data_IF_272660525514
#
_entry.id   IF_272660525514
#
_cell.length_a   1.000
_cell.length_b   1.000
_cell.length_c   1.000
_cell.angle_alpha   90.00
_cell.angle_beta   90.00
_cell.angle_gamma   90.00
#
_symmetry.space_group_name_H-M   'P 1'
#
loop_
_entity.id
_entity.type
_entity.pdbx_description
1 polymer ?
#
# COMPACT_ATOMS: atom_id res chain seq x y z
N UNK A 1 7.59 32.04 -18.12
CA UNK A 1 7.48 30.98 -18.16
C UNK A 1 7.96 30.41 -16.54
N UNK A 2 7.17 29.60 -15.92
CA UNK A 2 7.63 28.91 -14.77
C UNK A 2 7.77 27.67 -15.28
N UNK A 3 9.32 27.09 -14.58
CA UNK A 3 9.96 26.13 -15.05
C UNK A 3 9.22 24.98 -14.15
N UNK A 4 8.25 23.92 -14.79
CA UNK A 4 8.02 22.84 -14.24
C UNK A 4 8.86 22.04 -13.67
N UNK A 5 9.10 21.74 -12.50
CA UNK A 5 10.65 20.05 -11.85
C UNK A 5 9.82 18.95 -11.85
N UNK A 6 10.12 17.93 -13.09
CA UNK A 6 9.97 16.84 -12.46
C UNK A 6 10.80 16.03 -12.07
N UNK A 7 10.85 15.96 -10.67
CA UNK A 7 11.57 14.73 -9.79
C UNK A 7 11.16 13.32 -9.67
N UNK A 8 11.98 12.90 -9.82
CA UNK A 8 11.98 11.26 -10.46
C UNK A 8 12.98 10.61 -9.15
N UNK A 9 12.33 9.94 -8.81
CA UNK A 9 12.91 9.21 -7.57
C UNK A 9 13.10 7.82 -8.50
N UNK A 10 14.65 7.05 -8.39
CA UNK A 10 14.32 5.75 -9.20
C UNK A 10 14.77 5.11 -7.92
N UNK A 11 14.43 4.08 -7.06
CA UNK A 11 14.62 3.34 -5.92
C UNK A 11 15.16 1.68 -6.45
N UNK A 12 16.34 1.76 -7.23
CA UNK A 12 16.71 0.76 -7.64
C UNK A 12 17.43 -0.40 -6.03
N UNK A 13 16.50 -0.78 -5.44
CA UNK A 13 17.19 -1.82 -5.17
C UNK A 13 17.63 -3.31 -5.16
N UNK A 14 18.88 -3.27 -5.34
CA UNK A 14 19.74 -4.73 -5.31
C UNK A 14 20.01 -5.19 -4.30
N UNK A 15 18.88 -6.21 -4.02
CA UNK A 15 18.70 -7.14 -2.93
C UNK A 15 19.77 -8.52 -3.78
N UNK A 16 21.10 -8.54 -3.36
CA UNK A 16 22.27 -9.77 -3.12
C UNK A 16 21.53 -10.54 -2.33
N UNK A 17 20.84 -11.50 -1.61
CA UNK A 17 20.84 -11.79 -0.96
C UNK A 17 20.02 -13.29 -1.81
N UNK A 18 20.97 -14.58 -1.92
CA UNK A 18 20.35 -16.09 -2.21
C UNK A 18 19.88 -16.30 -0.56
N UNK A 19 18.82 -16.34 -0.41
CA UNK A 19 18.61 -17.11 0.74
C UNK A 19 17.47 -18.19 -0.15
N UNK A 20 18.32 -19.61 0.30
CA UNK A 20 17.56 -20.87 -0.15
C UNK A 20 16.64 -20.81 1.22
N UNK A 21 14.84 -20.63 0.47
CA UNK A 21 14.02 -20.67 1.33
C UNK A 21 13.77 -22.25 1.59
N UNK A 22 14.08 -23.12 3.18
CA UNK A 22 13.47 -23.99 3.31
C UNK A 22 12.46 -23.68 4.43
N UNK A 23 11.11 -24.43 4.10
CA UNK A 23 10.01 -24.05 4.87
C UNK A 23 10.00 -24.35 6.06
N UNK A 24 9.95 -23.24 7.03
CA UNK A 24 9.79 -23.86 8.09
C UNK A 24 8.57 -23.57 9.13
N UNK A 25 8.23 -25.43 8.67
CA UNK A 25 6.89 -25.09 10.17
C UNK A 25 7.47 -25.48 11.07
N UNK A 26 7.95 -24.05 11.95
CA UNK A 26 8.66 -23.97 13.38
C UNK A 26 7.54 -23.97 14.09
N UNK A 27 6.92 -24.88 14.95
CA UNK A 27 5.91 -25.05 16.07
C UNK A 27 6.33 -24.12 17.09
N UNK A 28 8.16 -23.07 17.20
CA UNK A 28 8.25 -21.85 18.00
C UNK A 28 8.19 -20.87 17.55
N UNK A 29 7.52 -20.55 16.51
CA UNK A 29 7.06 -19.45 16.19
C UNK A 29 7.03 -18.22 17.26
N UNK A 30 7.23 -17.73 18.07
CA UNK A 30 7.45 -16.60 19.26
C UNK A 30 6.61 -15.41 18.61
N UNK A 31 5.39 -15.20 17.96
CA UNK A 31 4.39 -14.46 18.28
C UNK A 31 3.87 -13.38 18.96
N UNK A 32 4.46 -13.64 20.17
CA UNK A 32 3.91 -12.41 21.32
C UNK A 32 4.34 -11.00 20.88
N UNK A 33 5.23 -10.95 19.51
CA UNK A 33 5.44 -9.25 19.49
C UNK A 33 4.79 -9.21 17.70
N UNK A 34 3.93 -9.87 17.17
CA UNK A 34 3.71 -10.15 15.59
C UNK A 34 2.77 -9.65 15.39
N UNK A 35 2.59 -8.46 15.20
CA UNK A 35 1.60 -7.63 14.64
C UNK A 35 1.41 -6.97 13.49
N UNK A 36 0.23 -7.19 12.90
CA UNK A 36 -0.59 -7.00 11.47
C UNK A 36 -1.44 -6.29 10.93
N UNK A 37 -2.09 -5.43 10.12
CA UNK A 37 -3.24 -5.24 9.55
C UNK A 37 -3.31 -3.72 9.71
N UNK A 38 -4.48 -2.67 10.05
CA UNK A 38 -6.07 -3.29 9.54
C UNK A 38 -6.05 -4.05 8.29
N UNK A 39 -6.78 -4.75 8.46
CA UNK A 39 -7.30 -5.45 6.87
C UNK A 39 -9.01 -4.93 6.78
N UNK A 40 -9.48 -4.57 6.24
CA UNK A 40 -10.73 -3.97 6.40
C UNK A 40 -11.89 -4.76 5.20
N UNK A 41 -12.65 -5.25 5.41
CA UNK A 41 -13.64 -6.46 4.95
C UNK A 41 -14.71 -5.98 5.12
N UNK A 42 -15.62 -5.90 3.79
CA UNK A 42 -16.81 -5.18 3.59
C UNK A 42 -17.82 -6.58 3.22
N UNK A 43 -18.68 -7.15 4.28
CA UNK A 43 -19.63 -8.09 4.12
C UNK A 43 -21.30 -7.28 5.00
N UNK A 44 -22.09 -7.67 4.10
CA UNK A 44 -23.37 -7.43 4.12
C UNK A 44 -23.94 -5.98 4.90
N UNK A 45 -23.27 -4.89 4.09
CA UNK A 45 -23.21 -3.64 4.41
C UNK A 45 -22.36 -3.08 5.60
N UNK A 46 -21.29 -4.12 6.02
CA UNK A 46 -20.76 -3.97 7.57
C UNK A 46 -19.33 -3.62 7.32
N UNK A 47 -18.56 -3.03 7.80
CA UNK A 47 -17.18 -2.85 7.96
C UNK A 47 -16.83 -3.72 8.78
N UNK A 48 -15.67 -4.75 8.94
CA UNK A 48 -15.42 -5.59 9.77
C UNK A 48 -13.59 -5.26 9.99
N UNK A 49 -13.19 -4.57 10.62
CA UNK A 49 -11.69 -4.63 10.95
C UNK A 49 -11.19 -5.99 11.34
N UNK A 50 -10.13 -6.64 11.23
CA UNK A 50 -9.35 -7.94 11.47
C UNK A 50 -7.50 -6.95 11.33
N UNK A 51 -7.16 -7.16 12.80
CA UNK A 51 -5.99 -6.93 13.03
C UNK A 51 -5.49 -8.14 13.97
N UNK A 52 -4.16 -8.43 13.45
CA UNK A 52 -3.40 -9.27 14.08
C UNK A 52 -2.33 -8.38 15.27
N UNK A 53 -2.49 -8.61 16.56
CA UNK A 53 -1.94 -7.84 17.63
C UNK A 53 -1.05 -8.76 18.61
N UNK A 54 0.13 -8.93 18.86
CA UNK A 54 0.85 -9.73 19.73
C UNK A 54 0.12 -11.18 19.36
N UNK A 55 0.48 -11.63 18.20
CA UNK A 55 -0.07 -12.87 17.70
C UNK A 55 -1.44 -13.13 17.93
N UNK A 56 -2.39 -12.48 18.18
CA UNK A 56 -3.53 -12.34 18.43
C UNK A 56 -4.33 -11.68 17.73
N UNK A 57 -5.54 -12.72 16.76
CA UNK A 57 -6.46 -11.91 16.15
C UNK A 57 -7.36 -11.29 16.92
N UNK A 58 -7.98 -10.24 16.24
CA UNK A 58 -8.98 -9.27 17.14
C UNK A 58 -9.89 -8.65 15.35
N UNK A 59 -10.93 -9.22 16.18
CA UNK A 59 -11.94 -8.68 15.25
C UNK A 59 -13.14 -7.38 15.61
N UNK A 60 -13.10 -6.09 14.84
CA UNK A 60 -14.42 -5.06 15.14
C UNK A 60 -15.32 -4.32 14.19
N UNK A 61 -16.72 -4.50 14.48
CA UNK A 61 -17.18 -4.02 13.04
C UNK A 61 -17.31 -2.30 13.55
N UNK A 62 -17.19 -1.62 12.01
CA UNK A 62 -16.76 -0.57 12.30
C UNK A 62 -17.89 0.43 11.62
N UNK A 63 -18.30 1.02 11.92
CA UNK A 63 -19.30 2.29 11.30
C UNK A 63 -19.27 2.40 9.71
N UNK A 64 -20.68 2.18 9.23
CA UNK A 64 -20.58 2.19 7.52
C UNK A 64 -20.05 2.97 6.81
N UNK A 65 -20.13 3.95 7.07
CA UNK A 65 -19.08 5.65 6.57
C UNK A 65 -17.88 5.98 7.15
N UNK A 66 -17.03 4.94 7.70
CA UNK A 66 -16.19 5.35 8.11
C UNK A 66 -14.67 5.72 6.83
N UNK A 67 -14.97 4.70 5.70
CA UNK A 67 -14.39 4.48 4.58
C UNK A 67 -15.73 4.52 3.37
N UNK A 68 -15.40 4.94 2.48
CA UNK A 68 -15.25 4.61 0.76
C UNK A 68 -15.76 3.30 0.28
N UNK A 69 -16.78 2.39 0.01
CA UNK A 69 -16.71 1.30 -0.47
C UNK A 69 -16.86 1.34 -2.18
N UNK A 70 -17.12 2.18 -2.64
CA UNK A 70 -16.77 2.54 -4.60
C UNK A 70 -15.66 3.33 -4.55
N UNK A 71 -15.17 2.94 -5.34
CA UNK A 71 -13.92 3.86 -5.69
C UNK A 71 -13.93 3.92 -7.59
N UNK A 72 -13.65 4.72 -7.63
CA UNK A 72 -13.61 5.74 -9.57
C UNK A 72 -12.42 5.67 -9.99
N UNK A 73 -12.11 5.05 -11.08
CA UNK A 73 -10.50 5.42 -11.86
C UNK A 73 -10.30 6.93 -11.79
N UNK A 74 -9.62 7.20 -11.78
CA UNK A 74 -8.99 8.72 -12.04
C UNK A 74 -8.49 9.03 -13.72
N UNK A 75 -8.86 9.84 -13.94
CA UNK A 75 -8.53 10.68 -15.25
C UNK A 75 -6.99 10.18 -15.43
N UNK A 76 -6.56 9.81 -16.74
CA UNK A 76 -5.22 9.56 -17.40
C UNK A 76 -4.52 10.72 -18.13
N UNK A 77 -5.10 11.48 -18.13
CA UNK A 77 -4.33 13.19 -18.33
C UNK A 77 -4.80 14.34 -17.23
N UNK A 78 -3.23 15.10 -17.09
CA UNK A 78 -3.59 16.40 -16.37
C UNK A 78 -3.38 16.94 -16.90
N UNK A 79 -3.45 18.92 -16.99
CA UNK A 79 -2.70 19.95 -17.74
C UNK A 79 -2.82 21.01 -16.18
N UNK A 80 -1.26 21.64 -16.37
CA UNK A 80 -0.82 22.72 -16.08
C UNK A 80 -0.53 21.93 -14.27
N UNK A 81 0.11 20.93 -14.42
CA UNK A 81 1.03 20.62 -13.02
C UNK A 81 1.18 21.26 -12.88
N UNK A 82 1.62 22.04 -11.99
CA UNK A 82 3.48 23.10 -11.51
C UNK A 82 4.36 21.54 -10.77
N UNK A 83 4.19 20.97 -10.11
CA UNK A 83 5.18 20.20 -9.20
C UNK A 83 4.67 18.99 -9.77
N UNK A 84 5.49 17.65 -10.06
CA UNK A 84 5.52 16.26 -10.27
C UNK A 84 6.55 15.66 -9.13
N UNK A 85 5.99 15.12 -8.44
CA UNK A 85 7.01 13.62 -8.29
C UNK A 85 6.53 12.12 -8.65
N UNK A 86 7.85 11.37 -8.70
CA UNK A 86 7.46 10.34 -9.22
C UNK A 86 7.97 9.26 -7.85
N UNK A 87 7.65 7.87 -7.62
CA UNK A 87 8.62 7.10 -6.79
C UNK A 87 7.81 5.66 -7.34
N UNK A 88 9.46 4.73 -7.46
CA UNK A 88 8.34 3.08 -7.73
C UNK A 88 9.23 2.27 -7.22
N UNK A 89 8.99 1.25 -7.25
CA UNK A 89 9.47 -0.05 -6.67
C UNK A 89 9.60 -0.35 -4.89
N UNK A 90 9.05 0.24 -4.31
CA UNK A 90 8.53 0.70 -2.56
C UNK A 90 9.23 -0.84 -2.12
N UNK A 91 8.45 -2.16 -2.78
CA UNK A 91 8.66 -3.39 -2.26
C UNK A 91 8.49 -3.32 -0.93
N UNK A 92 7.47 -3.09 -0.21
CA UNK A 92 7.00 -3.06 1.38
C UNK A 92 8.51 -2.00 1.90
N UNK A 93 9.03 -1.48 1.69
CA UNK A 93 10.41 -0.75 2.22
C UNK A 93 9.59 1.03 2.57
N UNK A 94 8.78 0.74 3.70
CA UNK A 94 7.85 1.79 4.13
C UNK A 94 8.63 2.58 4.58
N UNK A 95 9.29 2.29 5.52
CA UNK A 95 10.58 3.52 6.18
C UNK A 95 11.39 4.21 5.28
N UNK A 96 11.93 3.78 4.01
CA UNK A 96 12.43 4.13 3.15
C UNK A 96 11.75 5.25 2.50
N UNK A 97 10.66 5.01 1.80
CA UNK A 97 9.47 5.13 1.04
C UNK A 97 9.08 6.78 2.05
N UNK A 98 8.85 6.49 3.29
CA UNK A 98 8.69 7.27 4.59
C UNK A 98 9.51 8.31 4.31
N UNK A 99 10.85 7.90 4.98
CA UNK A 99 12.06 9.15 4.67
C UNK A 99 11.89 10.03 3.17
N UNK A 100 12.39 9.31 2.11
CA UNK A 100 11.86 9.90 1.18
C UNK A 100 11.25 11.09 0.73
N UNK A 101 9.97 10.63 0.96
CA UNK A 101 8.77 11.29 0.98
C UNK A 101 9.21 12.75 2.17
N UNK A 102 9.27 12.33 3.24
CA UNK A 102 9.77 13.54 3.62
C UNK A 102 10.80 14.18 3.57
N UNK A 103 11.63 14.01 3.45
CA UNK A 103 13.10 14.45 2.55
C UNK A 103 12.89 15.32 1.47
N UNK A 104 11.71 15.25 0.64
CA UNK A 104 11.25 16.11 -0.24
C UNK A 104 10.41 16.62 -0.09
N UNK A 105 9.58 16.79 1.26
CA UNK A 105 8.67 17.83 1.46
C UNK A 105 7.19 17.22 1.05
N UNK A 106 6.86 15.71 0.41
CA UNK A 106 5.80 15.32 0.16
C UNK A 106 4.97 15.47 1.01
N UNK A 107 5.34 14.67 2.24
CA UNK A 107 4.98 14.76 3.58
C UNK A 107 5.65 15.45 4.80
N UNK A 108 4.25 15.38 5.52
CA UNK A 108 4.90 16.38 7.33
C UNK A 108 5.55 15.08 7.68
N UNK A 109 6.27 15.88 8.80
CA UNK A 109 6.55 14.76 10.24
C UNK A 109 5.24 13.66 10.68
N UNK A 110 4.15 14.28 10.67
CA UNK A 110 2.72 13.87 11.06
C UNK A 110 2.63 12.69 10.39
N UNK A 111 3.33 12.55 9.24
CA UNK A 111 2.99 11.16 7.88
C UNK A 111 1.19 12.43 6.60
N UNK A 112 1.08 13.42 6.98
CA UNK A 112 0.44 14.19 6.40
C UNK A 112 0.41 14.58 4.98
N UNK A 113 -0.22 14.95 3.90
CA UNK A 113 -0.36 15.90 2.46
C UNK A 113 0.48 17.30 2.86
N UNK A 114 1.71 17.30 2.53
CA UNK A 114 2.70 18.80 2.78
C UNK A 114 2.63 19.06 1.20
N UNK A 115 2.79 18.47 -0.05
CA UNK A 115 2.98 18.53 -1.47
C UNK A 115 1.89 19.77 -2.15
N UNK A 116 0.99 20.16 -1.49
CA UNK A 116 -0.05 21.31 -1.88
C UNK A 116 -0.74 20.88 -3.25
N UNK A 117 -0.52 21.38 -4.12
CA UNK A 117 -1.08 21.37 -5.36
C UNK A 117 -0.62 20.19 -6.24
N UNK A 118 0.55 19.93 -6.17
CA UNK A 118 1.64 19.02 -6.49
C UNK A 118 0.85 17.33 -6.68
N UNK A 119 1.56 16.67 -7.41
CA UNK A 119 0.88 15.45 -8.21
C UNK A 119 2.18 13.92 -7.88
N UNK A 120 2.04 13.34 -6.89
CA UNK A 120 2.99 12.31 -6.47
C UNK A 120 2.18 11.02 -7.36
N UNK A 121 3.51 10.88 -7.86
CA UNK A 121 2.88 9.24 -9.44
C UNK A 121 3.64 8.12 -7.96
N UNK A 122 3.14 7.04 -7.63
CA UNK A 122 3.79 6.05 -7.28
C UNK A 122 3.74 5.14 -8.38
N UNK A 123 4.77 4.53 -9.22
CA UNK A 123 4.80 4.17 -10.50
C UNK A 123 4.96 2.75 -10.42
N UNK A 124 4.01 2.10 -9.61
CA UNK A 124 3.55 0.51 -8.99
C UNK A 124 4.39 0.42 -8.25
N UNK A 125 4.41 -1.27 -7.88
CA UNK A 125 5.65 -2.13 -7.50
C UNK A 125 5.82 -1.76 -6.12
N UNK A 126 4.85 -1.62 -5.30
CA UNK A 126 4.54 -1.31 -3.99
C UNK A 126 4.41 -3.20 -3.02
N UNK A 127 3.92 -3.94 -3.67
CA UNK A 127 3.65 -5.35 -3.62
C UNK A 127 5.18 -5.82 -3.60
N UNK A 128 5.11 -7.28 -2.50
CA UNK A 128 6.12 -8.09 -2.41
C UNK A 128 7.52 -7.84 -1.89
N UNK A 129 8.12 -8.56 -1.76
CA UNK A 129 9.95 -8.64 -0.86
C UNK A 129 10.08 -8.13 0.02
N UNK A 130 9.11 -6.90 0.95
CA UNK A 130 9.83 -6.53 1.67
C UNK A 130 8.55 -6.87 3.12
N UNK A 131 8.49 -6.19 4.14
CA UNK A 131 7.98 -6.54 5.32
C UNK A 131 6.62 -5.57 5.77
N UNK A 132 6.30 -4.46 5.16
CA UNK A 132 5.81 -3.37 5.52
C UNK A 132 4.63 -2.86 4.38
N UNK A 133 4.44 -4.23 3.48
CA UNK A 133 3.62 -3.45 2.38
C UNK A 133 1.66 -2.95 2.86
N UNK A 134 1.20 -3.11 3.37
CA UNK A 134 0.03 -2.94 4.43
C UNK A 134 0.25 -1.45 4.66
N UNK A 135 1.07 -1.06 5.43
CA UNK A 135 1.25 0.17 6.14
C UNK A 135 2.05 0.64 4.93
N UNK A 136 2.37 0.63 3.85
CA UNK A 136 2.44 1.53 2.73
C UNK A 136 1.42 1.96 1.74
N UNK A 137 0.60 0.71 2.01
CA UNK A 137 -0.91 0.81 1.04
C UNK A 137 -1.87 1.89 2.04
N UNK A 138 -2.02 1.64 3.16
CA UNK A 138 -2.78 2.70 4.21
C UNK A 138 -1.84 4.11 3.96
N UNK A 139 -0.66 4.08 4.30
CA UNK A 139 -0.21 5.28 3.86
C UNK A 139 -0.84 6.06 2.37
N UNK A 140 -0.51 5.52 1.40
CA UNK A 140 -1.16 5.65 0.16
C UNK A 140 -2.64 6.45 -0.08
N UNK A 141 -3.48 5.23 0.81
CA UNK A 141 -4.45 5.43 0.94
C UNK A 141 -5.07 6.66 1.05
N UNK A 142 -4.29 6.81 2.44
CA UNK A 142 -4.80 8.52 3.31
C UNK A 142 -4.17 9.62 2.50
N UNK A 143 -3.03 9.22 1.96
CA UNK A 143 -2.69 10.36 0.93
C UNK A 143 -3.22 11.03 -0.04
N UNK A 144 -3.66 9.74 -0.95
CA UNK A 144 -4.57 10.05 -1.74
C UNK A 144 -6.15 11.10 -1.47
N UNK A 145 -6.61 10.85 -0.22
CA UNK A 145 -7.66 11.62 0.06
C UNK A 145 -7.07 12.93 0.60
N UNK A 146 -5.98 13.09 0.89
CA UNK A 146 -5.09 14.00 1.50
C UNK A 146 -5.18 15.26 0.27
N UNK A 147 -4.37 14.56 -0.76
CA UNK A 147 -4.06 15.26 -1.85
C UNK A 147 -5.30 16.03 -2.41
N UNK A 148 -5.94 15.36 -3.02
CA UNK A 148 -7.20 15.65 -3.48
C UNK A 148 -8.25 16.79 -2.70
N UNK A 149 -8.03 17.14 -1.32
CA UNK A 149 -8.83 17.97 -0.39
C UNK A 149 -7.76 19.34 -1.00
N UNK A 150 -6.23 19.35 -1.13
CA UNK A 150 -5.18 20.05 -1.09
C UNK A 150 -5.36 20.55 -2.36
N UNK A 151 -6.12 20.26 -3.15
CA UNK A 151 -6.00 20.56 -4.51
C UNK A 151 -5.25 19.74 -6.01
N UNK A 152 -3.61 19.06 -5.10
CA UNK A 152 -3.74 18.20 -5.55
C UNK A 152 -3.81 16.58 -5.81
N UNK A 153 -2.34 15.53 -5.98
CA UNK A 153 -3.35 14.63 -6.37
C UNK A 153 -2.36 13.61 -6.10
N UNK A 154 -2.60 12.34 -5.61
CA UNK A 154 -1.62 11.07 -5.48
C UNK A 154 -2.39 9.97 -6.74
N UNK A 155 -1.14 9.79 -7.30
CA UNK A 155 -1.93 8.43 -8.25
C UNK A 155 -1.16 7.52 -7.91
N UNK A 156 -1.79 6.26 -8.05
CA UNK A 156 -1.00 5.47 -7.77
C UNK A 156 -1.59 4.06 -9.12
N UNK A 157 -0.04 3.99 -9.75
CA UNK A 157 -0.22 2.85 -10.90
C UNK A 157 0.32 1.46 -10.54
N UNK A 158 -0.74 0.63 -11.22
CA UNK A 158 -0.06 -0.88 -10.83
C UNK A 158 0.93 -0.96 -11.68
N UNK A 159 1.80 -1.90 -10.92
CA UNK A 159 2.86 -2.51 -11.48
C UNK A 159 2.84 -3.66 -11.95
N UNK A 160 3.76 -4.28 -11.92
CA UNK A 160 3.89 -6.17 -12.32
C UNK A 160 3.60 -6.83 -11.13
N UNK A 161 4.36 -6.69 -9.49
CA UNK A 161 3.46 -7.37 -8.59
C UNK A 161 2.16 -6.38 -8.25
N UNK A 162 1.37 -5.79 -8.67
CA UNK A 162 0.01 -5.63 -8.02
C UNK A 162 -0.55 -6.54 -8.87
N UNK A 163 0.16 -6.60 -10.37
CA UNK A 163 -0.98 -7.69 -11.02
C UNK A 163 -0.66 -9.12 -10.24
N UNK A 164 0.47 -9.41 -10.25
CA UNK A 164 1.10 -11.10 -9.65
C UNK A 164 0.07 -11.04 -8.80
N UNK A 165 0.13 -10.54 -7.67
CA UNK A 165 -0.84 -10.73 -5.96
C UNK A 165 -2.34 -10.48 -6.38
N UNK A 166 -3.02 -9.93 -7.19
CA UNK A 166 -4.43 -9.70 -7.62
C UNK A 166 -4.56 -10.52 -8.79
N UNK A 167 -3.76 -11.39 -9.57
CA UNK A 167 -3.77 -12.39 -10.38
C UNK A 167 -3.63 -14.16 -9.50
N UNK A 168 -3.17 -14.11 -7.90
CA UNK A 168 -2.68 -15.15 -7.26
C UNK A 168 -1.42 -15.63 -7.67
N UNK A 169 -0.37 -14.79 -8.02
CA UNK A 169 0.75 -14.95 -8.17
C UNK A 169 1.63 -14.84 -6.90
N UNK A 170 2.11 -15.44 -6.02
CA UNK A 170 2.37 -15.41 -4.80
C UNK A 170 3.51 -15.96 -4.37
N UNK A 171 4.23 -15.74 -5.26
CA UNK A 171 5.97 -16.32 -5.62
C UNK A 171 6.69 -15.75 -4.42
N UNK A 172 6.58 -14.34 -4.72
CA UNK A 172 7.38 -12.82 -3.57
C UNK A 172 7.16 -12.35 -2.59
N UNK A 173 5.81 -12.90 -2.24
CA UNK A 173 5.47 -12.84 -0.74
C UNK A 173 6.07 -12.86 0.05
N UNK A 174 6.42 -11.88 0.84
CA UNK A 174 7.52 -11.97 1.90
C UNK A 174 6.61 -12.56 3.04
N UNK A 175 7.52 -13.42 4.19
CA UNK A 175 7.06 -14.36 5.17
C UNK A 175 5.74 -14.01 5.87
N UNK A 176 6.73 -12.95 6.12
CA UNK A 176 5.48 -12.03 7.42
C UNK A 176 4.17 -11.95 7.01
N UNK A 177 3.75 -11.90 5.88
CA UNK A 177 2.35 -12.25 5.49
C UNK A 177 2.22 -14.06 5.06
N UNK A 178 3.00 -14.53 5.06
CA UNK A 178 2.02 -15.85 4.98
C UNK A 178 2.34 -16.38 6.79
N UNK A 179 2.55 -15.38 7.52
CA UNK A 179 1.68 -15.98 8.91
C UNK A 179 0.47 -15.17 8.88
N UNK A 180 0.95 -13.87 8.95
CA UNK A 180 -0.43 -13.13 8.67
C UNK A 180 -1.45 -13.87 8.09
N UNK A 181 -1.41 -14.29 6.95
CA UNK A 181 -2.19 -15.57 6.24
C UNK A 181 -2.95 -16.58 6.95
N UNK A 182 -1.82 -17.15 7.55
CA UNK A 182 -1.68 -18.63 8.70
C UNK A 182 -2.79 -17.79 10.30
N UNK A 183 -2.54 -17.19 10.29
CA UNK A 183 -3.04 -16.36 11.82
C UNK A 183 -4.85 -15.97 11.18
N UNK A 184 -4.85 -15.04 10.65
CA UNK A 184 -6.53 -14.99 10.07
C UNK A 184 -7.29 -16.07 9.24
N UNK A 185 -6.47 -17.13 9.09
CA UNK A 185 -7.41 -18.23 8.04
C UNK A 185 -7.76 -17.82 6.65
N UNK A 186 -7.01 -17.08 6.16
CA UNK A 186 -7.19 -16.29 4.87
C UNK A 186 -5.79 -16.53 3.92
N UNK A 187 -6.53 -16.49 2.59
CA UNK A 187 -4.93 -16.43 1.39
C UNK A 187 -4.47 -15.43 1.62
N UNK A 188 -3.56 -15.20 1.48
CA UNK A 188 -3.46 -13.60 1.13
C UNK A 188 -3.93 -12.90 0.02
N UNK A 189 -3.62 -13.25 -0.96
CA UNK A 189 -4.81 -12.59 -1.90
C UNK A 189 -5.97 -12.46 -1.36
N UNK A 190 -6.36 -13.07 -0.47
CA UNK A 190 -8.17 -12.73 -0.05
C UNK A 190 -8.53 -10.87 0.83
N UNK A 191 -6.69 -10.81 1.34
CA UNK A 191 -6.70 -9.64 2.12
C UNK A 191 -6.31 -8.27 1.30
N UNK A 192 -6.60 -8.45 -0.12
CA UNK A 192 -6.45 -7.50 -1.30
C UNK A 192 -7.64 -7.56 -2.28
N UNK A 193 -8.62 -8.75 -2.04
CA UNK A 193 -10.00 -8.72 -2.91
C UNK A 193 -10.96 -7.64 -2.72
N UNK A 194 -11.94 -8.41 -4.32
CA UNK A 194 -12.82 -6.75 -3.79
C UNK A 194 -13.68 -6.86 -2.71
N UNK A 195 -13.53 -8.06 -1.61
CA UNK A 195 -14.22 -7.59 0.02
C UNK A 195 -13.46 -7.21 0.84
N UNK A 196 -12.54 -6.37 0.91
CA UNK A 196 -11.96 -5.25 1.36
C UNK A 196 -11.80 -4.18 0.78
N UNK A 197 -11.10 -2.94 1.81
CA UNK A 197 -11.22 -1.52 1.02
C UNK A 197 -9.91 -1.23 -0.07
N UNK A 198 -9.12 -1.85 1.03
CA UNK A 198 -7.63 -1.74 0.15
C UNK A 198 -7.74 -2.17 -1.05
N UNK A 199 -8.32 -3.88 -1.43
CA UNK A 199 -8.43 -4.63 -2.37
C UNK A 199 -9.47 -3.70 -3.42
N UNK A 200 -10.44 -3.34 -3.54
CA UNK A 200 -11.00 -2.27 -4.23
C UNK A 200 -10.63 -1.01 -4.39
N UNK A 201 -9.97 -0.77 -3.71
CA UNK A 201 -9.31 0.99 -4.07
C UNK A 201 -8.06 0.78 -4.94
N UNK A 202 -7.28 -0.33 -4.88
CA UNK A 202 -6.64 -1.29 -5.74
C UNK A 202 -6.84 -1.59 -6.97
N UNK A 203 -8.19 -2.37 -7.45
CA UNK A 203 -8.86 -1.78 -8.67
C UNK A 203 -9.42 -1.23 -9.22
N UNK A 204 -9.73 0.22 -8.68
CA UNK A 204 -9.67 1.45 -8.99
C UNK A 204 -8.66 1.69 -9.83
N UNK A 205 -6.99 1.66 -9.64
CA UNK A 205 -5.89 2.24 -10.31
C UNK A 205 -5.67 1.72 -11.64
N UNK A 206 -5.01 2.71 -12.29
CA UNK A 206 -4.48 2.56 -13.90
C UNK A 206 -3.07 2.22 -13.89
N UNK A 207 -3.27 1.43 -15.18
CA UNK A 207 -1.34 1.52 -14.98
C UNK A 207 -1.00 2.24 -15.52
N UNK A 208 -1.61 3.64 -16.12
CA UNK A 208 -0.91 4.89 -16.88
C UNK A 208 -1.56 5.85 -16.65
N UNK A 209 -0.70 7.16 -17.08
CA UNK A 209 -1.24 8.28 -16.20
C UNK A 209 -0.68 9.27 -17.26
#
# INVERSE_FOLDING_TARGET
MKNSYLIIFIVTIFSITSVTSQGTDDPFLDLTNFSDGPYIFISNNKLIEKKILNGKVTSKVLEPTLYDTIFTPQKSMYKNVENIAALSDIHGQYDLAVEILKNNGIIDPNLDWNFGKGHLVIVGDVFDRGPKINEMLWLLFKLENQAKKNGGRLHFLLGNHEYMVLHKDLRYVHDRYKVSSKLLGLAYDELYSNQTIIGRWLRSKSTII
#
